data_IF_896842575643
#
_entry.id   IF_896842575643
#
_cell.length_a   1.000
_cell.length_b   1.000
_cell.length_c   1.000
_cell.angle_alpha   90.00
_cell.angle_beta   90.00
_cell.angle_gamma   90.00
#
_symmetry.space_group_name_H-M   'P 1'
#
loop_
_entity.id
_entity.type
_entity.pdbx_description
1 polymer ?
#
# COMPACT_ATOMS: atom_id res chain seq x y z
N UNK A 1 2.00 -5.41 -8.38
CA UNK A 1 2.67 -4.08 -7.67
C UNK A 1 4.08 -4.77 -6.57
N UNK A 2 4.90 -3.98 -6.15
CA UNK A 2 5.45 -4.73 -5.14
C UNK A 2 5.43 -3.32 -4.46
N UNK A 3 5.28 -3.24 -3.49
CA UNK A 3 5.05 -1.91 -1.96
C UNK A 3 5.79 -2.66 -0.97
N UNK A 4 6.70 -1.91 -0.66
CA UNK A 4 7.87 -1.85 0.67
C UNK A 4 7.40 -0.49 1.48
N UNK A 5 7.09 -0.98 2.60
CA UNK A 5 7.19 0.42 3.96
C UNK A 5 8.49 0.19 4.71
N UNK A 6 8.55 2.02 4.97
CA UNK A 6 10.10 1.83 5.71
C UNK A 6 9.44 2.82 6.65
N UNK A 7 9.95 2.49 7.50
CA UNK A 7 9.85 3.13 9.33
C UNK A 7 8.39 2.58 10.00
N UNK A 8 7.54 2.77 9.20
CA UNK A 8 6.29 2.83 9.68
C UNK A 8 5.37 2.14 8.93
N UNK A 9 4.09 0.78 9.35
CA UNK A 9 3.49 0.45 9.13
C UNK A 9 2.40 1.35 7.87
N UNK A 10 2.16 0.77 6.69
CA UNK A 10 1.27 1.24 5.96
C UNK A 10 0.16 0.46 5.62
N UNK A 11 -1.41 0.93 4.98
CA UNK A 11 -2.15 0.08 4.75
C UNK A 11 -2.45 0.58 3.31
N UNK A 12 -3.18 -0.45 2.31
CA UNK A 12 -2.82 -0.33 0.92
C UNK A 12 -4.36 -1.18 0.74
N UNK A 13 -5.15 0.06 -0.24
CA UNK A 13 -6.10 -0.59 -0.72
C UNK A 13 -5.83 -0.83 -2.12
N UNK A 14 -6.50 -1.94 -2.93
CA UNK A 14 -6.51 -2.14 -4.65
C UNK A 14 -7.72 -2.17 -5.01
N UNK A 15 -8.20 -1.79 -6.17
CA UNK A 15 -9.67 -1.51 -6.40
C UNK A 15 -9.66 -0.38 -7.53
N UNK A 16 -10.90 -0.62 -7.95
CA UNK A 16 -11.03 0.63 -8.36
C UNK A 16 -11.22 2.09 -8.41
N UNK A 17 -10.34 2.04 -6.94
CA UNK A 17 -10.43 3.51 -6.53
C UNK A 17 -11.54 3.78 -5.57
N UNK A 18 -12.91 3.16 -5.43
CA UNK A 18 -13.81 3.40 -4.51
C UNK A 18 -13.38 3.73 -3.31
N UNK A 19 -12.40 2.44 -2.92
CA UNK A 19 -11.87 2.27 -1.53
C UNK A 19 -10.76 3.26 -0.47
N UNK A 20 -11.50 4.06 0.22
CA UNK A 20 -9.90 5.03 0.57
C UNK A 20 -9.95 4.09 2.14
N UNK A 21 -8.32 4.02 1.77
CA UNK A 21 -7.57 3.12 3.37
C UNK A 21 -7.33 3.90 4.47
N UNK A 22 -7.44 3.48 5.95
CA UNK A 22 -7.20 4.58 6.70
C UNK A 22 -6.15 3.42 7.79
N UNK A 23 -6.01 4.08 8.94
CA UNK A 23 -4.72 3.48 9.78
C UNK A 23 -4.94 2.50 10.27
N UNK A 24 -6.63 1.68 9.81
CA UNK A 24 -6.97 0.39 10.22
C UNK A 24 -7.83 -0.04 9.56
N UNK A 25 -7.79 0.10 8.06
CA UNK A 25 -8.54 -0.27 7.20
C UNK A 25 -7.67 -0.63 6.02
N UNK A 26 -7.65 -2.04 5.00
CA UNK A 26 -6.79 -2.06 4.02
C UNK A 26 -5.72 -3.05 4.66
N UNK A 27 -4.78 -3.59 3.28
CA UNK A 27 -4.09 -4.35 3.54
C UNK A 27 -3.18 -4.15 4.53
N UNK A 28 -2.28 -4.55 5.46
CA UNK A 28 -1.13 -3.71 6.18
C UNK A 28 -0.10 -4.17 5.61
N UNK A 29 0.98 -3.36 5.34
CA UNK A 29 2.16 -3.63 4.95
C UNK A 29 2.79 -3.82 5.96
N UNK A 30 3.72 -4.63 7.05
CA UNK A 30 4.58 -4.39 8.02
C UNK A 30 5.87 -3.23 8.22
N UNK A 31 6.27 -2.39 8.79
CA UNK A 31 7.40 -1.50 8.70
C UNK A 31 8.57 -2.72 8.45
N UNK A 32 9.37 -2.47 7.32
CA UNK A 32 10.48 -3.33 7.13
C UNK A 32 10.75 -4.35 6.29
N UNK A 33 9.01 -4.33 5.53
CA UNK A 33 8.62 -5.49 4.78
C UNK A 33 8.35 -5.19 3.60
N UNK A 34 8.28 -5.90 2.74
CA UNK A 34 7.56 -5.86 1.54
C UNK A 34 6.49 -6.83 0.84
N UNK A 35 5.35 -6.10 0.19
CA UNK A 35 4.46 -7.73 -0.42
C UNK A 35 4.19 -7.51 -1.75
N UNK A 36 3.52 -8.07 -2.74
CA UNK A 36 3.20 -7.83 -3.70
C UNK A 36 1.88 -8.01 -3.93
N UNK A 37 0.89 -7.07 -4.95
CA UNK A 37 -0.51 -6.77 -5.02
C UNK A 37 -0.37 -6.99 -6.35
N UNK A 38 -1.71 -7.86 -6.67
CA UNK A 38 -2.03 -7.98 -7.90
C UNK A 38 -2.34 -6.62 -8.64
N UNK A 39 -1.98 -6.24 -9.92
CA UNK A 39 -2.48 -5.12 -10.37
C UNK A 39 -3.18 -5.45 -11.98
N UNK A 40 -4.16 -4.55 -12.42
CA UNK A 40 -4.85 -4.70 -13.63
C UNK A 40 -4.71 -3.15 -14.25
N UNK A 41 -5.60 -3.34 -15.66
CA UNK A 41 -5.41 -2.30 -16.37
C UNK A 41 -6.17 -1.00 -15.20
N UNK A 42 -7.38 -1.46 -14.79
CA UNK A 42 -8.60 -0.37 -14.79
C UNK A 42 -7.85 -0.25 -12.65
N UNK A 43 -6.86 -1.06 -12.04
CA UNK A 43 -6.64 -0.71 -10.75
C UNK A 43 -5.93 0.64 -10.23
N UNK A 44 -6.75 0.99 -9.08
CA UNK A 44 -6.08 2.11 -8.60
C UNK A 44 -5.74 1.49 -7.14
N UNK A 45 -4.31 2.01 -6.61
CA UNK A 45 -3.58 1.50 -5.61
C UNK A 45 -3.88 2.91 -4.74
N UNK A 46 -3.87 2.68 -3.63
CA UNK A 46 -3.95 3.92 -2.27
C UNK A 46 -3.54 2.97 -1.56
N UNK A 47 -2.88 4.01 -1.03
CA UNK A 47 -1.59 3.87 0.33
C UNK A 47 -1.38 5.00 1.19
N UNK A 48 -1.95 4.54 2.76
CA UNK A 48 -2.14 5.62 3.86
C UNK A 48 -1.25 5.11 5.07
N UNK A 49 -0.45 5.78 5.19
CA UNK A 49 0.82 5.49 6.69
C UNK A 49 -0.81 5.41 8.12
N UNK A 50 0.04 4.41 8.56
CA UNK A 50 -0.44 4.10 9.79
C UNK A 50 -0.19 5.50 11.49
N UNK A 51 1.01 5.56 11.06
CA UNK A 51 1.73 7.02 12.17
C UNK A 51 2.34 7.45 11.09
N UNK A 52 2.80 8.84 11.89
CA UNK A 52 3.57 10.17 10.70
C UNK A 52 4.79 9.16 10.56
N UNK A 53 5.54 9.94 9.55
CA UNK A 53 6.84 9.66 9.06
C UNK A 53 6.51 8.15 8.30
N UNK A 54 6.23 7.89 7.83
CA UNK A 54 6.01 6.74 6.99
C UNK A 54 6.55 6.87 5.50
N UNK A 55 7.27 6.02 5.22
CA UNK A 55 7.73 5.97 3.68
C UNK A 55 7.19 4.89 3.18
N UNK A 56 7.49 5.30 1.98
CA UNK A 56 6.42 3.63 0.83
C UNK A 56 7.73 3.91 -0.72
N UNK A 57 8.24 2.69 -0.95
CA UNK A 57 8.80 2.54 -1.96
C UNK A 57 8.31 1.58 -3.24
N UNK A 58 7.70 1.85 -4.30
CA UNK A 58 6.67 0.65 -5.05
C UNK A 58 7.71 0.16 -6.03
N UNK A 59 7.14 -0.63 -6.65
CA UNK A 59 7.96 -1.20 -8.42
C UNK A 59 6.77 -1.68 -8.97
N UNK A 60 6.56 -1.15 -10.48
CA UNK A 60 5.59 -1.87 -11.38
C UNK A 60 6.12 -2.77 -11.90
N UNK A 61 5.49 -4.09 -12.27
CA UNK A 61 5.56 -4.98 -13.03
C UNK A 61 5.35 -5.10 -14.21
N UNK A 62 5.51 -5.13 -15.79
CA UNK A 62 4.70 -5.14 -16.80
C UNK A 62 5.09 -6.58 -17.50
#
# INVERSE_FOLDING_TARGET
>A
VLIQAIAKNVRVTIDNGSTNPTASKGFQVAAGTAQYFPCGGMTTIKVIEEAASATVEYQFFF
#
